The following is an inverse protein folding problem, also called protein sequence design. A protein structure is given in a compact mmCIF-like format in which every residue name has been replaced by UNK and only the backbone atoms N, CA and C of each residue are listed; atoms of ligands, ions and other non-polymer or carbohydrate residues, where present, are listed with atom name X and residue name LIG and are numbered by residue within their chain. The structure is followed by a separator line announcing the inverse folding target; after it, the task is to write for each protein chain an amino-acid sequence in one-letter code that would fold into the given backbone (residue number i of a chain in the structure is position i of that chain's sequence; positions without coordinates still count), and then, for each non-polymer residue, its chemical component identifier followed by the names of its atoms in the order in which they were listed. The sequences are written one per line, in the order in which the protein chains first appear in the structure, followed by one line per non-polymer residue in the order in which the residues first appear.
data_IF_089316682761
#
_entry.id   IF_089316682761
#
_cell.length_a   1.000
_cell.length_b   1.000
_cell.length_c   1.000
_cell.angle_alpha   90.00
_cell.angle_beta   90.00
_cell.angle_gamma   90.00
#
_symmetry.space_group_name_H-M   'P 1'
#
loop_
_entity.id
_entity.type
_entity.pdbx_description
1 polymer ?
#
# COMPACT_ATOMS: atom_id res chain seq x y z
N UNK A 1 2.42 -15.21 -6.90
CA UNK A 1 1.98 -14.65 -7.64
C UNK A 1 0.64 -15.41 -8.10
N UNK A 2 0.44 -16.45 -9.10
CA UNK A 2 -0.26 -17.48 -9.66
C UNK A 2 -1.16 -18.22 -9.01
N UNK A 3 -0.91 -18.28 -7.54
CA UNK A 3 -0.96 -19.34 -6.37
C UNK A 3 -1.97 -18.46 -5.71
N UNK A 4 -1.81 -17.34 -5.27
CA UNK A 4 -2.43 -16.55 -4.72
C UNK A 4 -3.92 -16.49 -5.20
N UNK A 5 -3.75 -15.77 -6.36
CA UNK A 5 -5.20 -15.60 -7.20
C UNK A 5 -5.68 -16.64 -6.92
N UNK A 6 -5.56 -18.00 -7.28
CA UNK A 6 -6.09 -18.97 -7.51
C UNK A 6 -6.89 -18.90 -6.21
N UNK A 7 -6.55 -19.09 -4.84
CA UNK A 7 -6.64 -19.54 -3.58
C UNK A 7 -8.02 -17.88 -3.17
N UNK A 8 -7.45 -16.94 -3.86
CA UNK A 8 -8.74 -15.83 -3.54
C UNK A 8 -9.75 -16.10 -4.29
N UNK A 9 -9.76 -16.36 -5.86
CA UNK A 9 -10.44 -17.01 -6.72
C UNK A 9 -12.05 -18.22 -6.07
N UNK A 10 -11.00 -18.98 -5.51
CA UNK A 10 -11.50 -20.26 -5.04
C UNK A 10 -12.67 -20.08 -3.93
N UNK A 11 -11.79 -19.14 -2.82
CA UNK A 11 -12.45 -18.49 -1.60
C UNK A 11 -13.56 -17.82 -1.77
N UNK A 12 -13.31 -16.39 -2.92
CA UNK A 12 -14.12 -16.12 -3.86
C UNK A 12 -15.74 -16.57 -4.26
N UNK A 13 -15.17 -17.37 -4.78
CA UNK A 13 -16.36 -18.26 -5.08
C UNK A 13 -17.30 -19.38 -4.42
N UNK A 14 -16.55 -19.77 -3.78
CA UNK A 14 -17.10 -20.49 -2.22
C UNK A 14 -17.58 -19.88 -1.39
N UNK A 15 -17.20 -18.58 -0.93
CA UNK A 15 -18.32 -17.35 -0.47
C UNK A 15 -19.55 -17.09 -0.87
N UNK A 16 -19.54 -17.51 -2.20
CA UNK A 16 -21.05 -17.32 -2.39
C UNK A 16 -21.77 -18.21 -3.20
N UNK A 17 -21.89 -19.67 -2.36
CA UNK A 17 -22.30 -20.77 -2.35
C UNK A 17 -23.62 -20.46 -1.38
N UNK A 18 -24.35 -21.89 -1.60
CA UNK A 18 -25.43 -21.69 -0.19
C UNK A 18 -24.52 -22.40 0.89
N UNK A 19 -24.16 -23.24 0.92
CA UNK A 19 -23.24 -23.86 1.87
C UNK A 19 -22.10 -22.99 2.71
N UNK A 20 -21.83 -21.51 1.90
CA UNK A 20 -21.17 -20.87 2.77
C UNK A 20 -22.29 -19.66 3.71
N UNK A 21 -23.47 -19.57 3.12
CA UNK A 21 -24.59 -19.23 3.76
C UNK A 21 -24.51 -20.30 5.21
N UNK A 22 -24.90 -21.17 4.95
CA UNK A 22 -25.25 -22.42 6.18
C UNK A 22 -24.23 -22.22 7.38
N UNK A 23 -23.25 -21.63 7.27
CA UNK A 23 -21.61 -21.85 8.35
C UNK A 23 -22.13 -20.92 9.56
N UNK A 24 -21.75 -21.34 10.86
CA UNK A 24 -21.79 -20.13 11.81
C UNK A 24 -20.77 -18.75 11.49
N UNK A 25 -21.34 -18.09 12.57
CA UNK A 25 -20.37 -16.36 12.01
C UNK A 25 -19.06 -16.72 12.90
N UNK A 26 -18.45 -17.24 13.58
CA UNK A 26 -17.40 -17.68 13.68
C UNK A 26 -16.37 -18.51 12.74
N UNK A 27 -16.92 -19.49 11.67
CA UNK A 27 -15.91 -19.79 10.69
C UNK A 27 -16.37 -18.78 9.62
N UNK A 28 -17.47 -18.26 9.25
CA UNK A 28 -17.78 -17.21 8.00
C UNK A 28 -16.34 -15.98 8.68
N UNK A 29 -16.71 -15.82 9.75
CA UNK A 29 -15.35 -15.18 10.12
C UNK A 29 -13.72 -15.29 10.23
N UNK A 30 -13.40 -16.34 9.89
CA UNK A 30 -12.06 -16.98 9.72
C UNK A 30 -11.88 -17.17 8.15
N UNK A 31 -12.99 -17.92 7.63
CA UNK A 31 -12.83 -17.78 5.77
C UNK A 31 -12.50 -16.28 5.14
N UNK A 32 -13.35 -14.92 6.11
CA UNK A 32 -13.33 -13.41 5.66
C UNK A 32 -11.86 -12.97 5.65
N UNK A 33 -10.95 -13.85 7.15
CA UNK A 33 -9.66 -13.46 8.01
C UNK A 33 -8.43 -13.88 6.35
N UNK A 34 -9.00 -14.63 6.15
CA UNK A 34 -8.12 -15.71 5.51
C UNK A 34 -8.19 -14.90 3.65
N UNK A 35 -9.59 -14.71 3.18
CA UNK A 35 -9.11 -14.09 2.37
C UNK A 35 -8.62 -12.38 2.61
N UNK A 36 -8.67 -11.77 3.26
CA UNK A 36 -8.23 -10.47 3.64
C UNK A 36 -6.64 -10.94 3.91
N UNK A 37 -5.56 -11.46 4.80
CA UNK A 37 -4.44 -12.11 4.22
C UNK A 37 -3.64 -12.67 3.09
N UNK A 38 -4.55 -13.68 2.00
CA UNK A 38 -4.30 -13.84 0.88
C UNK A 38 -4.08 -12.16 0.03
N UNK A 39 -5.42 -11.59 -0.12
CA UNK A 39 -5.31 -10.56 -0.59
C UNK A 39 -4.24 -9.55 -0.19
N UNK A 40 -3.95 -9.39 1.15
CA UNK A 40 -2.75 -8.92 1.50
C UNK A 40 -1.25 -9.25 1.16
N UNK A 41 -1.29 -10.50 1.12
CA UNK A 41 0.03 -11.12 0.28
C UNK A 41 0.33 -11.13 -0.84
N UNK A 42 -0.63 -11.12 -1.78
CA UNK A 42 -0.31 -11.13 -2.91
C UNK A 42 -0.52 -9.60 -3.35
N UNK A 43 -0.38 -8.66 -2.92
CA UNK A 43 -0.41 -6.92 -2.92
C UNK A 43 1.07 -6.85 -2.35
N UNK A 44 1.19 -7.01 -1.48
CA UNK A 44 2.48 -7.32 -1.44
C UNK A 44 3.83 -8.27 -1.76
N UNK A 45 3.43 -8.93 -2.50
CA UNK A 45 4.21 -9.21 -3.47
C UNK A 45 4.50 -8.59 -4.79
N UNK A 46 3.62 -7.96 -5.09
CA UNK A 46 3.46 -6.79 -5.98
C UNK A 46 3.88 -5.53 -5.71
N UNK A 47 3.65 -5.23 -4.53
CA UNK A 47 4.47 -3.90 -4.01
C UNK A 47 6.13 -4.21 -4.27
N UNK A 48 6.64 -5.49 -4.15
CA UNK A 48 8.08 -5.83 -3.95
C UNK A 48 8.43 -5.85 -5.13
N UNK A 49 8.00 -6.04 -6.61
CA UNK A 49 8.20 -5.96 -7.51
C UNK A 49 7.55 -4.39 -8.59
N UNK A 50 7.20 -3.61 -8.07
CA UNK A 50 6.81 -2.40 -8.56
C UNK A 50 7.47 -1.93 -9.20
N UNK A 51 7.27 -1.40 -10.55
CA UNK A 51 8.68 -0.94 -11.95
C UNK A 51 8.66 0.43 -11.32
N UNK A 52 9.79 0.93 -10.68
CA UNK A 52 10.07 2.35 -10.37
C UNK A 52 11.18 2.82 -11.08
N UNK A 53 11.23 3.79 -11.24
CA UNK A 53 12.12 4.74 -12.15
C UNK A 53 13.69 4.59 -11.36
N UNK A 54 14.61 4.79 -12.03
CA UNK A 54 15.84 5.12 -11.31
C UNK A 54 16.90 6.57 -11.56
N UNK A 55 16.80 7.33 -10.48
CA UNK A 55 17.82 8.48 -10.71
C UNK A 55 18.68 8.48 -9.41
N UNK A 56 19.86 9.05 -10.09
CA UNK A 56 21.43 9.16 -9.71
C UNK A 56 21.23 7.69 -7.86
N UNK A 57 20.94 6.22 -8.38
CA UNK A 57 21.18 5.91 -7.46
C UNK A 57 19.53 5.05 -6.49
N UNK A 58 19.03 6.14 -6.86
CA UNK A 58 17.61 5.99 -5.64
C UNK A 58 16.63 6.08 -6.61
N UNK A 59 15.26 4.92 -6.18
CA UNK A 59 14.12 4.47 -6.78
C UNK A 59 13.42 6.09 -6.11
N UNK A 60 12.54 6.09 -7.60
CA UNK A 60 11.31 6.94 -7.67
C UNK A 60 10.30 6.83 -5.86
N UNK A 61 9.68 7.27 -5.46
CA UNK A 61 8.94 6.75 -4.55
C UNK A 61 7.41 7.18 -5.12
N UNK A 62 6.98 7.86 -6.01
CA UNK A 62 5.74 7.92 -6.65
C UNK A 62 4.90 6.96 -6.63
N UNK A 63 4.98 6.09 -6.91
CA UNK A 63 4.28 4.57 -6.87
C UNK A 63 3.90 4.27 -5.53
N UNK A 64 4.50 4.13 -4.49
CA UNK A 64 4.84 4.03 -3.47
C UNK A 64 3.60 5.04 -3.11
N UNK A 65 3.90 5.81 -3.12
CA UNK A 65 3.07 6.97 -2.35
C UNK A 65 1.80 7.02 -2.99
N UNK A 66 1.39 7.16 -4.14
CA UNK A 66 0.06 7.01 -4.54
C UNK A 66 -0.73 5.92 -4.45
N UNK A 67 -0.07 4.39 -3.85
CA UNK A 67 -1.05 3.74 -3.21
C UNK A 67 -1.28 3.89 -1.87
N UNK A 68 -0.50 4.40 -0.94
CA UNK A 68 -0.79 5.32 0.23
C UNK A 68 -1.78 6.08 0.31
N UNK A 69 -1.80 7.27 -0.99
CA UNK A 69 -2.71 8.03 -0.91
C UNK A 69 -4.55 7.11 -1.17
N UNK A 70 -4.26 6.18 -2.07
CA UNK A 70 -5.17 6.01 -2.18
C UNK A 70 -5.67 4.65 -0.74
N UNK A 71 -5.12 4.19 -0.71
CA UNK A 71 -5.42 3.21 0.97
C UNK A 71 -5.97 4.45 1.89
N UNK A 72 -5.31 5.53 1.95
CA UNK A 72 -5.85 5.99 3.01
C UNK A 72 -7.20 6.82 2.60
N UNK A 73 -7.27 7.28 1.32
CA UNK A 73 -8.88 7.79 0.98
C UNK A 73 -10.27 6.75 0.84
N UNK A 74 -9.39 5.22 0.97
CA UNK A 74 -10.41 4.16 0.92
C UNK A 74 -10.76 3.93 2.77
N UNK A 75 -9.53 4.19 3.71
CA UNK A 75 -10.22 4.06 5.18
C UNK A 75 -11.03 5.13 5.53
N UNK A 76 -10.95 6.37 4.85
CA UNK A 76 -11.57 7.30 5.03
C UNK A 76 -12.98 7.39 4.10
N UNK A 77 -13.56 6.41 3.79
CA UNK A 77 -14.48 6.52 3.26
C UNK A 77 -15.11 7.24 2.09
N UNK A 78 -13.76 7.85 1.90
CA UNK A 78 -13.75 8.65 -0.05
C UNK A 78 -13.93 8.18 -1.04
N UNK A 79 -13.10 7.00 -1.34
CA UNK A 79 -13.16 5.61 -2.23
C UNK A 79 -14.00 4.83 -1.61
N UNK A 80 -15.40 4.54 -1.98
CA UNK A 80 -16.01 3.70 -1.74
C UNK A 80 -15.94 2.02 -2.68
N UNK A 81 -15.26 2.43 -3.73
CA UNK A 81 -15.32 1.40 -4.63
C UNK A 81 -13.89 1.29 -5.37
N UNK A 82 -13.87 0.29 -6.55
CA UNK A 82 -11.94 0.04 -7.24
C UNK A 82 -12.02 1.19 -7.92
N UNK A 83 -12.56 2.36 -7.72
CA UNK A 83 -12.72 3.69 -9.05
C UNK A 83 -12.20 4.51 -8.37
N UNK A 84 -11.04 4.92 -8.91
CA UNK A 84 -10.04 6.06 -8.38
C UNK A 84 -9.94 7.00 -8.90
N UNK A 85 -10.73 8.48 -8.50
CA UNK A 85 -10.80 9.72 -9.60
C UNK A 85 -9.65 10.30 -9.45
N UNK A 86 -9.06 11.16 -10.28
CA UNK A 86 -7.56 11.94 -10.21
C UNK A 86 -8.59 13.39 -9.84
N UNK A 87 -8.69 13.84 -8.74
CA UNK A 87 -9.54 14.77 -7.71
C UNK A 87 -8.60 15.43 -7.08
N UNK A 88 -9.07 16.28 -6.46
CA UNK A 88 -8.24 17.39 -5.19
C UNK A 88 -7.81 16.20 -4.40
N UNK A 89 -9.04 15.37 -3.98
CA UNK A 89 -8.91 14.82 -2.05
C UNK A 89 -7.83 13.66 -2.91
N UNK A 90 -7.40 12.99 -3.55
CA UNK A 90 -6.15 12.66 -4.07
C UNK A 90 -4.97 13.17 -4.20
N UNK A 91 -5.18 14.43 -5.20
CA UNK A 91 -4.02 15.12 -5.07
C UNK A 91 -3.33 16.03 -3.87
N UNK A 92 -4.38 16.08 -2.72
CA UNK A 92 -3.97 16.58 -1.25
C UNK A 92 -3.44 15.82 -0.47
N UNK A 93 -4.06 14.56 -0.37
CA UNK A 93 -3.86 12.83 -0.14
C UNK A 93 -2.41 12.55 -0.29
N UNK A 94 -1.96 12.70 -1.11
CA UNK A 94 -0.70 12.84 -2.13
C UNK A 94 0.39 13.61 -1.63
N UNK A 95 0.63 14.40 -1.83
CA UNK A 95 1.15 15.88 -1.25
C UNK A 95 1.61 15.13 0.32
N UNK A 96 0.13 15.63 1.23
CA UNK A 96 0.56 15.25 2.71
C UNK A 96 1.38 13.98 2.68
N UNK A 97 1.33 12.72 2.13
CA UNK A 97 2.02 11.71 2.31
C UNK A 97 3.69 11.46 1.98
N UNK A 98 3.38 12.60 0.54
CA UNK A 98 4.72 12.87 0.69
C UNK A 98 5.98 13.29 1.52
N UNK A 99 5.54 14.72 1.89
CA UNK A 99 5.94 15.22 2.60
C UNK A 99 5.86 14.54 3.98
N UNK A 100 5.77 13.10 4.24
CA UNK A 100 5.53 12.92 5.82
C UNK A 100 6.48 11.88 5.22
N UNK A 101 6.32 10.92 4.18
CA UNK A 101 7.36 9.81 4.29
C UNK A 101 8.74 10.20 2.74
N UNK A 102 8.55 11.00 2.30
CA UNK A 102 9.81 10.88 1.41
C UNK A 102 10.77 11.61 2.17
N UNK A 103 12.16 11.50 2.43
CA UNK A 103 13.13 12.83 2.50
C UNK A 103 13.36 13.74 1.67
N UNK A 104 14.12 15.05 2.52
CA UNK A 104 14.34 16.13 2.15
C UNK A 104 15.33 16.27 1.32
N UNK A 105 16.23 15.07 1.38
CA UNK A 105 17.35 14.79 0.66
C UNK A 105 16.97 13.90 -0.64
N UNK A 106 15.36 13.64 -1.34
CA UNK A 106 15.64 13.08 -2.23
C UNK A 106 15.54 13.90 -3.70
N UNK A 107 16.39 13.44 -4.31
CA UNK A 107 16.12 13.77 -5.89
C UNK A 107 14.96 13.84 -6.34
N UNK A 108 14.25 13.45 -6.38
CA UNK A 108 12.23 13.71 -6.88
C UNK A 108 11.36 14.37 -6.28
N UNK A 109 10.93 15.01 -7.15
CA UNK A 109 9.94 16.28 -6.85
C UNK A 109 8.51 15.82 -6.44
N UNK A 110 7.43 16.45 -5.77
CA UNK A 110 6.53 15.80 -5.53
C UNK A 110 5.45 16.12 -7.11
N UNK A 111 4.99 15.20 -7.84
CA UNK A 111 4.20 15.32 -8.49
C UNK A 111 3.43 13.84 -8.50
N UNK A 112 2.04 14.23 -8.47
CA UNK A 112 1.22 13.41 -8.77
C UNK A 112 0.32 12.70 -9.85
N UNK A 113 -0.28 13.33 -10.87
CA UNK A 113 -0.35 13.17 -12.53
C UNK A 113 0.49 12.00 -13.26
N UNK A 114 1.80 11.93 -13.23
CA UNK A 114 2.61 10.73 -13.77
C UNK A 114 2.50 9.33 -13.33
N UNK A 115 2.69 9.57 -11.73
CA UNK A 115 2.56 8.20 -11.24
C UNK A 115 1.10 7.74 -11.20
N UNK A 116 0.20 8.83 -11.34
CA UNK A 116 -1.34 7.88 -11.55
C UNK A 116 -1.55 7.58 -13.06
N UNK A 117 -0.97 8.25 -13.99
CA UNK A 117 -1.08 7.24 -15.41
C UNK A 117 0.30 6.12 -15.27
N UNK A 118 1.31 6.20 -14.78
CA UNK A 118 2.64 5.22 -14.92
C UNK A 118 1.97 3.93 -13.90
N UNK A 119 1.27 4.21 -13.40
CA UNK A 119 0.36 2.89 -12.52
C UNK A 119 0.05 1.77 -13.46
N UNK A 120 -0.95 2.48 -14.77
CA UNK A 120 -1.14 1.23 -15.70
C UNK A 120 0.15 0.22 -15.95
N UNK A 121 1.18 0.81 -16.15
CA UNK A 121 2.33 -0.67 -15.73
C UNK A 121 2.01 -1.69 -14.98
N UNK A 122 0.95 -1.71 -14.00
CA UNK A 122 0.87 -2.39 -12.57
C UNK A 122 -0.03 -3.37 -12.57
N UNK A 123 -0.05 -4.48 -12.95
CA UNK A 123 -1.16 -5.53 -12.61
C UNK A 123 -2.11 -5.30 -11.78
N UNK A 124 -2.52 -4.38 -11.37
CA UNK A 124 -3.53 -4.08 -10.09
C UNK A 124 -4.45 -2.93 -10.79
N UNK A 125 -3.85 -1.91 -11.81
CA UNK A 125 -4.06 -1.04 -11.64
C UNK A 125 -4.41 -0.19 -13.65
N UNK A 126 -5.82 -0.43 -14.00
CA UNK A 126 -6.42 -0.21 -15.51
C UNK A 126 -6.65 1.45 -15.30
N UNK A 127 -5.71 2.09 -16.45
CA UNK A 127 -6.32 3.26 -16.18
C UNK A 127 -7.83 3.79 -17.58
N UNK A 128 -8.36 4.52 -17.62
CA UNK A 128 -9.38 4.95 -18.22
C UNK A 128 -8.76 5.74 -19.91
N UNK A 129 -9.80 5.76 -20.94
CA UNK A 129 -9.28 5.89 -21.61
C UNK A 129 -8.76 7.53 -21.98
N UNK A 130 -9.58 8.44 -21.01
CA UNK A 130 -9.14 9.51 -20.87
C UNK A 130 -8.28 10.15 -20.14
N UNK A 131 -7.86 9.23 -18.88
CA UNK A 131 -6.96 9.39 -17.91
C UNK A 131 -7.13 10.29 -16.55
N UNK A 132 -8.49 10.28 -16.75
CA UNK A 132 -9.30 10.99 -15.86
C UNK A 132 -9.83 10.10 -14.17
N UNK A 133 -9.40 8.43 -14.60
CA UNK A 133 -9.62 7.73 -13.43
C UNK A 133 -9.06 6.46 -13.79
N UNK A 134 -8.74 5.93 -12.73
CA UNK A 134 -8.40 4.81 -12.77
C UNK A 134 -9.23 3.32 -11.87
N UNK A 135 -8.77 2.14 -12.25
CA UNK A 135 -9.97 1.12 -11.44
C UNK A 135 -8.61 0.07 -11.19
N UNK A 136 -8.26 -0.21 -9.83
CA UNK A 136 -7.54 -0.83 -9.39
C UNK A 136 -8.64 -2.59 -8.97
N UNK A 137 -7.66 -3.48 -9.43
CA UNK A 137 -7.93 -4.87 -9.09
C UNK A 137 -9.22 -5.12 -7.65
N UNK A 138 -10.35 -5.88 -7.93
CA UNK A 138 -10.54 -6.32 -6.38
C UNK A 138 -10.16 -6.90 -5.38
N UNK A 139 -8.80 -7.62 -5.50
CA UNK A 139 -7.74 -8.47 -4.54
C UNK A 139 -7.58 -6.87 -3.73
N UNK A 140 -6.87 -5.68 -4.98
CA UNK A 140 -6.24 -4.42 -4.16
C UNK A 140 -6.88 -3.89 -3.19
N UNK A 141 -8.18 -3.48 -3.91
CA UNK A 141 -9.63 -2.57 -2.91
C UNK A 141 -9.72 -3.36 -1.86
N UNK A 142 -10.13 -4.97 -2.16
CA UNK A 142 -10.28 -5.49 -0.85
C UNK A 142 -8.89 -5.71 0.27
N UNK A 143 -7.63 -5.39 -0.14
CA UNK A 143 -6.61 -5.62 1.00
C UNK A 143 -6.44 -4.34 1.47
N UNK A 144 -7.02 -2.88 0.81
CA UNK A 144 -7.05 -2.23 1.11
C UNK A 144 -7.69 -1.50 1.69
N UNK A 145 -8.67 -2.29 2.19
CA UNK A 145 -10.26 -1.58 2.58
C UNK A 145 -9.91 -2.87 4.67
N UNK A 146 -9.19 -3.59 4.43
CA UNK A 146 -8.96 -4.13 5.59
C UNK A 146 -7.71 -3.50 6.78
N UNK A 147 -7.79 -2.94 7.85
CA UNK A 147 -6.62 -2.73 8.68
C UNK A 147 -5.54 -3.87 8.79
N UNK A 148 -5.39 -4.42 8.68
CA UNK A 148 -4.22 -5.59 8.95
C UNK A 148 -3.77 -5.56 7.73
N UNK A 149 -3.91 -5.73 6.51
CA UNK A 149 -3.64 -6.07 5.43
C UNK A 149 -2.83 -4.61 5.01
N UNK A 150 -3.72 -3.38 5.03
CA UNK A 150 -3.09 -2.04 4.91
C UNK A 150 -1.93 -1.57 5.76
N UNK A 151 -2.16 -1.74 7.19
CA UNK A 151 -1.02 -1.39 7.64
C UNK A 151 0.23 -2.53 7.72
N UNK A 152 0.19 -3.73 7.03
CA UNK A 152 1.38 -4.52 6.45
C UNK A 152 1.75 -3.81 5.35
N UNK A 153 0.77 -3.47 4.53
CA UNK A 153 1.25 -2.67 3.26
C UNK A 153 1.89 -1.59 3.15
N UNK A 154 1.76 -0.84 3.86
CA UNK A 154 1.97 0.63 4.60
C UNK A 154 3.34 0.61 5.11
N UNK A 155 3.46 -0.04 5.96
CA UNK A 155 4.61 -0.43 6.62
C UNK A 155 5.96 -0.62 5.52
N UNK A 156 5.54 -1.84 4.59
CA UNK A 156 6.65 -2.15 3.76
C UNK A 156 6.78 -1.06 2.47
N UNK A 157 5.62 -0.75 1.82
CA UNK A 157 6.10 0.96 0.97
C UNK A 157 6.94 2.05 1.69
N UNK A 158 6.87 2.40 3.41
CA UNK A 158 7.17 3.46 4.17
C UNK A 158 8.93 2.64 3.94
N UNK A 159 9.72 1.52 4.82
CA UNK A 159 10.57 0.73 4.68
C UNK A 159 11.32 1.32 3.61
N UNK A 160 10.40 0.54 2.08
CA UNK A 160 11.00 0.34 0.94
C UNK A 160 11.83 1.98 0.14
N UNK A 161 10.43 3.05 0.66
CA UNK A 161 10.79 4.34 0.45
C UNK A 161 12.19 4.83 1.26
N UNK A 162 12.41 4.44 2.34
CA UNK A 162 13.77 5.14 3.10
C UNK A 162 14.81 3.90 2.36
N UNK A 163 15.27 3.10 2.25
CA UNK A 163 15.95 2.45 1.83
C UNK A 163 16.38 2.59 0.64
N UNK A 164 15.70 3.22 -0.74
CA UNK A 164 15.81 3.05 -2.14
C UNK A 164 15.87 4.27 -2.38
N UNK A 165 15.47 5.41 -1.73
CA UNK A 165 15.43 7.12 -1.83
C UNK A 165 16.65 7.76 -1.41
N UNK A 166 17.42 7.09 -0.65
CA UNK A 166 18.72 7.51 -0.02
C UNK A 166 19.85 7.09 -0.85
N UNK A 167 20.33 7.86 -1.26
CA UNK A 167 21.50 7.33 -2.10
C UNK A 167 22.70 6.47 -1.20
N UNK A 168 23.67 5.68 -1.55
CA UNK A 168 24.37 5.23 -0.61
C UNK A 168 25.71 6.30 -0.17
N UNK A 169 26.17 7.71 -0.92
CA UNK A 169 26.52 8.80 -1.08
C UNK A 169 26.11 9.64 0.74
N UNK A 170 24.95 9.70 0.37
CA UNK A 170 23.69 10.13 1.75
C UNK A 170 24.45 9.48 2.91
N UNK A 171 24.32 8.11 2.87
CA UNK A 171 24.12 7.84 4.02
C UNK A 171 26.28 7.47 4.87
N UNK A 172 26.65 7.45 4.09
CA UNK A 172 27.99 7.94 4.50
C UNK A 172 28.60 9.33 5.46
N UNK A 173 27.38 10.17 5.02
CA UNK A 173 27.94 11.75 5.51
C UNK A 173 26.89 12.61 6.55
N UNK A 174 25.85 11.25 6.94
CA UNK A 174 24.84 11.99 8.43
C UNK A 174 24.76 11.06 8.95
N UNK A 175 25.33 11.29 10.14
CA UNK A 175 25.15 10.25 11.47
C UNK A 175 23.33 11.02 11.93
N UNK A 176 22.86 11.56 11.98
CA UNK A 176 21.41 11.78 12.10
C UNK A 176 19.91 11.76 11.36
N UNK A 177 19.77 10.09 11.07
CA UNK A 177 18.73 9.68 11.51
C UNK A 177 17.87 8.78 12.93
N UNK A 178 17.35 9.44 13.75
CA UNK A 178 17.03 9.06 14.87
C UNK A 178 15.71 10.04 15.32
N UNK A 179 14.68 10.27 14.73
CA UNK A 179 13.48 10.94 15.20
C UNK A 179 12.40 10.24 14.40
N UNK A 180 11.93 10.01 13.43
CA UNK A 180 10.81 9.47 12.68
C UNK A 180 10.46 7.94 12.85
N UNK A 181 11.40 6.96 13.41
CA UNK A 181 11.25 5.75 13.61
C UNK A 181 10.39 5.44 15.19
N UNK A 182 11.02 6.66 16.13
CA UNK A 182 10.45 6.37 17.71
C UNK A 182 9.16 7.07 17.82
N UNK A 183 8.60 7.75 17.38
CA UNK A 183 7.26 8.10 17.42
C UNK A 183 6.47 6.45 17.19
N UNK A 184 6.64 6.48 15.75
CA UNK A 184 5.45 5.29 15.34
C UNK A 184 6.07 3.59 16.02
N UNK A 185 7.45 3.17 16.85
CA UNK A 185 7.55 2.29 17.23
C UNK A 185 7.05 2.12 18.60
N UNK A 186 7.05 3.39 19.27
CA UNK A 186 5.87 3.82 20.57
C UNK A 186 4.63 3.28 20.64
N UNK A 187 4.59 3.72 19.29
CA UNK A 187 2.74 3.24 18.78
C UNK A 187 2.03 1.80 19.06
N UNK A 188 3.72 1.22 18.47
CA UNK A 188 3.54 -0.77 18.27
C UNK A 188 4.13 -1.10 19.35
N UNK A 189 4.47 -0.66 20.58
CA UNK A 189 5.58 -1.59 21.68
C UNK A 189 4.40 -2.15 22.26
N UNK A 190 2.89 -1.98 22.56
CA UNK A 190 2.06 -2.15 22.96
C UNK A 190 1.59 -3.72 22.24
N UNK A 191 2.09 -3.78 21.12
CA UNK A 191 1.15 -5.06 20.19
C UNK A 191 2.26 -6.37 19.78
N UNK A 192 3.77 -5.46 20.27
CA UNK A 192 4.94 -6.72 20.02
C UNK A 192 5.59 -7.31 21.41
N UNK A 193 4.69 -6.98 22.50
CA UNK A 193 5.26 -7.57 24.00
C UNK A 193 6.54 -7.18 23.88
N UNK A 194 7.69 -6.74 23.52
CA UNK A 194 8.67 -5.90 24.23
C UNK A 194 8.83 -4.96 25.00
N UNK A 195 8.92 -5.84 26.60
CA UNK A 195 9.56 -5.22 27.60
C UNK A 195 10.95 -4.47 27.80
N UNK A 196 11.12 -2.97 27.19
CA UNK A 196 12.58 -2.32 27.21
C UNK A 196 12.90 -2.58 28.91
N UNK A 197 13.46 -3.21 29.85
CA UNK A 197 14.19 -3.11 31.03
C UNK A 197 14.40 -1.59 30.52
N UNK A 198 14.89 -0.54 31.78
CA UNK A 198 15.53 0.75 31.62
C UNK A 198 16.79 0.27 32.51
#
# INVERSE_FOLDING_TARGET
MRNYLSQINDLTSFMQTEVYALLDETTKAAIVQKKVELCGNYFLEIARNLNRNKYRGCYAPHKAVMIMAVMELIKSEHITSNVILIDKELKGKFKEIWHRVVPDGSPFKCEYRNPFTYMDSEPFWDLSIDKDKAFISWEAFYAFSHDESRLAIRDYLISSIHEDTISKEYRNGHHDINWMVAEDMIALAPVLGFVIAI
#
